data_IF_495487311216
#
_entry.id   IF_495487311216
#
_cell.length_a   1.000
_cell.length_b   1.000
_cell.length_c   1.000
_cell.angle_alpha   90.00
_cell.angle_beta   90.00
_cell.angle_gamma   90.00
#
_symmetry.space_group_name_H-M   'P 1'
#
loop_
_entity.id
_entity.type
_entity.pdbx_description
1 polymer ?
#
# COMPACT_ATOMS: atom_id res chain seq x y z
N UNK A 1 -10.57 14.92 21.70
CA UNK A 1 -9.26 14.98 20.79
C UNK A 1 -8.66 14.02 20.52
N UNK A 2 -8.05 13.88 19.04
CA UNK A 2 -7.61 12.72 18.26
C UNK A 2 -6.14 12.92 18.71
N UNK A 3 -5.53 12.41 18.24
CA UNK A 3 -3.76 12.30 18.45
C UNK A 3 -3.16 11.42 16.84
N UNK A 4 -2.58 12.22 16.30
CA UNK A 4 -1.87 12.06 14.55
C UNK A 4 -0.69 11.66 14.56
N UNK A 5 -0.03 10.70 14.25
CA UNK A 5 1.15 9.77 13.86
C UNK A 5 1.35 10.17 12.52
N UNK A 6 2.21 10.30 12.14
CA UNK A 6 2.47 10.04 10.82
C UNK A 6 3.08 8.37 10.88
N UNK A 7 2.41 7.58 9.94
CA UNK A 7 2.63 6.18 9.36
C UNK A 7 4.87 5.27 9.78
N UNK A 8 5.12 6.89 9.04
CA UNK A 8 6.71 6.29 9.39
C UNK A 8 7.40 6.31 10.80
N UNK A 9 6.68 7.52 11.41
CA UNK A 9 6.88 7.59 12.97
C UNK A 9 5.69 7.00 13.69
N UNK A 10 5.36 5.89 13.60
CA UNK A 10 4.03 5.48 14.95
C UNK A 10 3.88 5.46 16.26
N UNK A 11 5.31 5.87 16.67
CA UNK A 11 5.67 5.92 18.51
C UNK A 11 5.34 7.49 18.75
N UNK A 12 5.30 8.54 17.76
CA UNK A 12 5.54 10.15 18.06
C UNK A 12 4.46 10.48 17.63
N UNK A 13 3.61 10.99 17.91
CA UNK A 13 2.35 12.08 18.67
C UNK A 13 3.27 13.54 17.87
N UNK A 14 2.22 13.49 16.50
CA UNK A 14 3.49 15.04 15.69
C UNK A 14 2.06 16.08 15.95
N UNK A 15 0.55 15.51 15.98
CA UNK A 15 -0.45 16.79 16.42
C UNK A 15 -1.56 16.16 16.72
N UNK A 16 -2.58 17.05 17.20
CA UNK A 16 -3.48 16.84 17.68
C UNK A 16 -4.83 17.33 17.02
N UNK A 17 -6.11 16.83 16.92
CA UNK A 17 -6.83 17.68 16.17
C UNK A 17 -8.26 17.65 17.71
N UNK A 18 -9.20 18.57 17.05
CA UNK A 18 -10.61 18.00 17.92
C UNK A 18 -11.32 17.77 16.73
N UNK A 19 -11.97 17.08 16.96
CA UNK A 19 -13.11 16.20 15.94
C UNK A 19 -14.64 15.77 16.94
N UNK A 20 -15.49 15.55 16.17
CA UNK A 20 -16.50 15.15 16.55
C UNK A 20 -16.48 13.74 15.93
N UNK A 21 -17.01 13.11 16.94
CA UNK A 21 -17.26 11.59 16.79
C UNK A 21 -18.03 11.02 15.70
N UNK A 22 -18.90 11.81 15.09
CA UNK A 22 -19.77 11.80 13.95
C UNK A 22 -19.04 12.42 12.44
N UNK A 23 -17.71 12.54 12.93
CA UNK A 23 -17.30 13.21 11.56
C UNK A 23 -17.02 11.88 10.68
N UNK A 24 -17.09 11.80 9.19
CA UNK A 24 -17.23 10.40 7.80
C UNK A 24 -15.31 10.73 8.19
N UNK A 25 -15.50 9.98 6.63
CA UNK A 25 -14.09 9.97 6.70
C UNK A 25 -13.61 11.20 5.68
N UNK A 26 -14.01 11.79 4.99
CA UNK A 26 -14.11 13.30 4.68
C UNK A 26 -13.86 14.28 4.76
N UNK A 27 -14.83 14.34 6.08
CA UNK A 27 -14.94 15.37 7.42
C UNK A 27 -13.37 15.64 8.14
N UNK A 28 -12.83 14.33 8.86
CA UNK A 28 -11.16 14.10 9.17
C UNK A 28 -10.08 13.85 8.32
N UNK A 29 -10.17 13.76 7.00
CA UNK A 29 -9.54 13.99 6.20
C UNK A 29 -8.96 15.43 5.63
N UNK A 30 -10.05 16.11 5.46
CA UNK A 30 -9.79 17.33 5.05
C UNK A 30 -9.64 18.22 6.37
N UNK A 31 -9.93 17.97 7.24
CA UNK A 31 -8.97 18.77 8.86
C UNK A 31 -7.80 18.36 8.88
N UNK A 32 -7.21 17.23 8.54
CA UNK A 32 -5.35 16.88 8.74
C UNK A 32 -5.12 17.49 7.82
N UNK A 33 -5.64 17.59 6.26
CA UNK A 33 -4.84 18.31 5.12
C UNK A 33 -5.03 19.44 5.55
N UNK A 34 -5.81 20.17 5.99
CA UNK A 34 -5.57 21.46 6.18
C UNK A 34 -4.69 21.98 7.60
N UNK A 35 -4.33 20.91 8.42
CA UNK A 35 -3.25 20.82 9.52
C UNK A 35 -1.90 21.13 8.60
N UNK A 36 -1.67 20.09 7.93
CA UNK A 36 -0.54 19.59 7.00
C UNK A 36 -0.10 20.67 5.68
N UNK A 37 -1.32 21.50 5.39
CA UNK A 37 -0.98 22.55 4.57
C UNK A 37 -1.34 21.66 3.14
N UNK A 38 -1.40 20.69 2.91
CA UNK A 38 -2.03 20.08 1.47
C UNK A 38 -3.50 20.68 1.27
N UNK A 39 -3.20 20.49 -0.48
CA UNK A 39 -4.03 21.06 -1.02
C UNK A 39 -5.45 20.04 -1.17
N UNK A 40 -5.00 18.28 -1.33
CA UNK A 40 -5.88 17.63 -1.73
C UNK A 40 -6.30 16.68 -0.58
N UNK A 41 -7.17 16.73 -0.05
CA UNK A 41 -7.61 15.67 1.28
C UNK A 41 -7.69 14.47 0.89
N UNK A 42 -8.09 14.12 -0.40
CA UNK A 42 -8.12 12.84 -0.94
C UNK A 42 -6.61 11.74 -1.03
N UNK A 43 -5.34 12.41 -0.91
CA UNK A 43 -3.93 12.10 -0.88
C UNK A 43 -3.70 11.82 0.82
N UNK A 44 -4.75 11.94 1.60
CA UNK A 44 -4.29 11.63 3.10
C UNK A 44 -5.11 9.64 3.13
N UNK A 45 -4.22 9.15 3.32
CA UNK A 45 -4.79 7.67 3.59
C UNK A 45 -4.56 7.16 5.40
N UNK A 46 -5.64 6.77 5.77
CA UNK A 46 -5.57 6.85 7.33
C UNK A 46 -5.74 5.29 7.87
N UNK A 47 -4.95 5.25 8.95
CA UNK A 47 -5.14 3.56 9.65
C UNK A 47 -5.40 3.53 11.05
N UNK A 48 -6.43 2.96 11.23
CA UNK A 48 -6.43 2.73 12.77
C UNK A 48 -5.46 2.08 13.73
N UNK A 49 -5.43 2.23 14.94
CA UNK A 49 -4.65 2.12 16.00
C UNK A 49 -4.84 0.41 16.23
N UNK A 50 -3.89 -0.35 16.81
CA UNK A 50 -4.40 -1.63 17.16
C UNK A 50 -3.84 -1.50 18.71
N UNK A 51 -5.35 -1.22 19.31
CA UNK A 51 -4.84 -1.77 21.30
C UNK A 51 -4.02 -3.05 21.75
N UNK A 52 -3.38 -3.79 21.08
CA UNK A 52 -2.93 -5.21 21.85
C UNK A 52 -1.31 -4.58 21.32
N UNK A 53 -1.29 -4.46 19.93
CA UNK A 53 0.36 -4.03 20.04
C UNK A 53 0.93 -2.87 20.02
N UNK A 54 0.02 -1.97 20.55
CA UNK A 54 0.49 -0.49 20.64
C UNK A 54 1.06 -0.22 19.04
N UNK A 55 0.58 -0.26 17.75
CA UNK A 55 1.54 -0.30 16.48
C UNK A 55 0.32 0.29 15.73
N UNK A 56 0.19 0.62 14.42
CA UNK A 56 -1.08 1.10 13.46
C UNK A 56 -1.27 -0.68 13.18
N UNK A 57 -2.70 -0.72 12.54
CA UNK A 57 -3.23 -1.83 12.32
C UNK A 57 -2.64 -2.37 10.81
N UNK A 58 -2.41 -3.24 10.22
CA UNK A 58 -1.54 -3.90 9.20
C UNK A 58 -2.16 -3.73 8.07
N UNK A 59 -3.86 -3.00 8.13
CA UNK A 59 -4.47 -2.96 6.64
C UNK A 59 -4.56 -1.37 7.03
N UNK A 60 -4.68 -0.29 6.08
CA UNK A 60 -5.25 1.05 6.77
C UNK A 60 -6.83 1.32 6.60
N UNK A 61 -7.71 1.92 6.60
CA UNK A 61 -8.91 2.38 6.50
C UNK A 61 -8.87 2.43 4.60
N UNK A 62 -10.03 1.93 4.65
CA UNK A 62 -10.46 1.68 3.00
C UNK A 62 -10.86 3.29 2.76
N UNK A 63 -10.88 3.91 1.38
CA UNK A 63 -11.97 5.27 0.86
C UNK A 63 -13.11 5.09 1.50
N UNK A 64 -13.78 5.65 2.29
CA UNK A 64 -14.92 5.86 3.01
C UNK A 64 -15.65 4.16 3.41
N UNK A 65 -14.44 3.82 3.81
CA UNK A 65 -14.43 2.08 4.12
C UNK A 65 -15.26 1.78 6.02
N UNK A 66 -15.47 2.91 6.83
CA UNK A 66 -16.20 3.04 7.70
C UNK A 66 -17.35 4.24 7.81
N UNK A 67 -18.24 4.48 8.80
CA UNK A 67 -19.26 5.65 8.73
C UNK A 67 -18.57 7.14 9.57
N UNK A 68 -18.30 6.03 10.72
CA UNK A 68 -17.67 7.60 11.72
C UNK A 68 -16.38 7.85 11.88
N UNK A 69 -15.80 8.77 12.76
CA UNK A 69 -14.42 8.92 13.30
C UNK A 69 -14.83 7.83 14.85
N UNK A 70 -15.86 7.50 15.51
CA UNK A 70 -16.26 6.43 16.16
C UNK A 70 -15.32 5.37 15.74
N UNK A 71 -15.84 4.45 14.56
CA UNK A 71 -15.67 3.47 14.14
C UNK A 71 -13.84 3.28 13.85
N UNK A 72 -13.43 4.31 13.26
CA UNK A 72 -11.90 4.33 12.95
C UNK A 72 -10.83 4.19 14.06
N UNK A 73 -11.77 4.41 15.07
CA UNK A 73 -10.96 4.28 16.49
C UNK A 73 -11.13 3.51 17.66
N UNK A 74 -12.40 2.35 16.86
CA UNK A 74 -12.57 1.27 17.67
C UNK A 74 -11.85 0.33 17.05
N UNK A 75 -10.90 -0.70 18.02
CA UNK A 75 -10.33 -2.06 17.80
C UNK A 75 -10.73 -3.01 19.05
N UNK A 76 -11.43 -4.11 18.64
CA UNK A 76 -12.29 -5.00 19.51
C UNK A 76 -12.88 -4.44 21.03
N UNK A 77 -13.78 -3.75 20.58
CA UNK A 77 -14.80 -2.75 21.59
C UNK A 77 -13.94 -2.04 22.77
N UNK A 78 -12.23 -1.16 22.54
CA UNK A 78 -11.48 -0.21 22.49
C UNK A 78 -11.49 0.23 22.20
N UNK A 79 -12.00 1.69 22.52
CA UNK A 79 -11.67 3.02 21.76
C UNK A 79 -9.97 3.42 22.41
N UNK A 80 -9.64 3.62 21.26
CA UNK A 80 -8.27 4.79 21.06
C UNK A 80 -8.56 6.30 20.68
N UNK A 81 -7.77 7.16 21.10
CA UNK A 81 -7.49 8.21 20.46
C UNK A 81 -6.87 8.59 19.56
N UNK A 82 -5.90 7.61 18.78
CA UNK A 82 -5.27 7.24 18.36
C UNK A 82 -5.42 7.01 16.64
N UNK A 83 -4.52 8.07 16.10
CA UNK A 83 -4.82 7.72 14.07
C UNK A 83 -3.91 7.69 13.83
N UNK A 84 -3.17 7.28 12.51
CA UNK A 84 -2.34 6.92 11.96
C UNK A 84 -2.59 7.48 10.55
N UNK A 85 -1.49 8.16 10.16
CA UNK A 85 -1.69 8.98 8.39
C UNK A 85 -0.33 8.93 7.90
N UNK A 86 -0.54 8.71 6.53
CA UNK A 86 0.31 9.29 5.41
C UNK A 86 -0.08 9.68 4.47
N UNK A 87 0.61 10.57 3.65
CA UNK A 87 0.02 11.45 2.46
C UNK A 87 0.76 10.77 1.10
N UNK A 88 -0.27 10.20 0.37
CA UNK A 88 0.11 9.50 -0.80
C UNK A 88 0.31 10.31 -2.19
N UNK A 89 1.11 9.52 -3.34
CA UNK A 89 1.55 10.46 -4.70
C UNK A 89 0.06 10.67 -4.88
N UNK A 90 -0.98 9.51 -4.73
CA UNK A 90 -2.16 9.92 -5.47
C UNK A 90 -3.40 9.73 -5.14
N UNK A 91 -4.39 10.30 -5.37
CA UNK A 91 -5.89 10.23 -4.41
C UNK A 91 -6.05 8.65 -4.19
N UNK A 92 -6.48 8.91 -2.64
CA UNK A 92 -6.97 7.25 -2.40
C UNK A 92 -7.99 6.50 -2.76
N UNK A 93 -9.07 7.28 -3.95
CA UNK A 93 -9.84 6.52 -4.19
C UNK A 93 -9.29 6.10 -5.65
N UNK A 94 -8.56 6.43 -6.74
CA UNK A 94 -7.55 6.16 -7.66
C UNK A 94 -6.59 4.94 -6.93
N UNK A 95 -6.01 5.20 -6.05
CA UNK A 95 -4.98 4.56 -5.43
C UNK A 95 -5.85 2.68 -5.21
N UNK A 96 -7.12 2.56 -4.35
CA UNK A 96 -7.50 2.02 -4.83
C UNK A 96 -8.88 0.97 -5.57
N UNK A 97 -8.16 1.42 -6.77
CA UNK A 97 -8.28 0.92 -7.93
C UNK A 97 -7.32 0.10 -8.38
N UNK A 98 -6.49 0.37 -7.68
CA UNK A 98 -5.20 -0.10 -8.31
C UNK A 98 -4.16 -1.52 -7.54
N UNK A 99 -3.52 -1.67 -8.13
CA UNK A 99 -2.86 -3.09 -7.02
C UNK A 99 -0.97 -2.55 -7.49
N UNK A 100 -0.37 -2.31 -5.87
CA UNK A 100 0.82 -1.84 -6.59
C UNK A 100 1.93 -3.49 -5.87
N UNK A 101 2.29 -3.84 -6.73
CA UNK A 101 3.28 -5.31 -6.76
C UNK A 101 4.96 -4.34 -6.11
N UNK A 102 5.46 -4.99 -5.49
CA UNK A 102 6.86 -4.74 -5.21
C UNK A 102 7.58 -6.19 -6.06
N UNK A 103 8.24 -5.98 -7.54
CA UNK A 103 9.07 -7.09 -8.08
C UNK A 103 10.50 -6.97 -7.73
N UNK A 104 11.13 -8.04 -7.18
CA UNK A 104 12.61 -8.31 -7.27
C UNK A 104 13.32 -8.58 -8.89
N UNK A 105 13.54 -7.56 -9.63
CA UNK A 105 14.17 -8.18 -10.81
C UNK A 105 15.59 -8.24 -10.66
N UNK A 106 15.71 -9.54 -11.22
CA UNK A 106 17.15 -10.16 -10.91
C UNK A 106 18.18 -10.26 -12.60
N UNK A 107 19.40 -9.35 -12.77
CA UNK A 107 19.47 -9.58 -13.69
C UNK A 107 20.28 -10.79 -14.09
N UNK A 108 20.07 -11.34 -15.05
CA UNK A 108 20.87 -12.27 -15.77
C UNK A 108 23.01 -12.17 -15.53
N UNK A 109 23.19 -10.66 -15.85
CA UNK A 109 24.39 -10.76 -16.42
C UNK A 109 25.38 -9.93 -15.06
N UNK A 110 24.77 -9.27 -14.01
CA UNK A 110 24.68 -8.38 -12.96
C UNK A 110 24.06 -9.14 -11.69
N UNK A 111 24.97 -9.56 -10.67
CA UNK A 111 24.37 -10.11 -9.10
C UNK A 111 23.52 -8.85 -8.29
N UNK A 112 22.94 -8.42 -8.99
CA UNK A 112 22.26 -6.79 -8.46
C UNK A 112 20.59 -7.35 -8.51
N UNK A 113 20.07 -7.50 -7.39
CA UNK A 113 18.45 -7.30 -7.58
C UNK A 113 18.20 -6.12 -7.27
N UNK A 114 17.38 -5.41 -8.32
CA UNK A 114 16.98 -4.17 -7.88
C UNK A 114 14.77 -4.64 -7.89
N UNK A 115 14.90 -3.55 -6.73
CA UNK A 115 13.06 -3.61 -6.64
C UNK A 115 12.26 -2.99 -7.20
N UNK A 116 11.96 -3.11 -8.65
CA UNK A 116 10.68 -2.10 -8.79
C UNK A 116 9.62 -2.12 -8.43
N UNK A 117 8.87 -1.39 -8.06
CA UNK A 117 7.38 -0.68 -7.83
C UNK A 117 6.65 -0.21 -8.94
N UNK A 118 5.73 -1.51 -8.64
CA UNK A 118 4.84 -1.70 -10.66
C UNK A 118 3.47 -1.29 -10.03
N UNK A 119 3.06 -0.40 -10.25
CA UNK A 119 1.36 0.23 -10.09
C UNK A 119 -0.07 -0.14 -11.26
N UNK A 120 -0.40 -1.05 -11.17
CA UNK A 120 -1.44 -1.61 -12.45
C UNK A 120 -3.16 -1.51 -11.55
N UNK A 121 -3.91 -1.41 -12.98
CA UNK A 121 -5.42 -1.55 -12.11
C UNK A 121 -5.19 -3.52 -11.70
N UNK A 122 -6.16 -3.55 -10.82
CA UNK A 122 -6.76 -5.00 -10.51
C UNK A 122 -6.69 -5.86 -10.87
N UNK A 123 -7.75 -5.31 -12.48
CA UNK A 123 -7.66 -6.44 -13.23
C UNK A 123 -6.92 -6.41 -14.26
N UNK A 124 -5.78 -6.04 -14.31
CA UNK A 124 -4.30 -6.33 -15.32
C UNK A 124 -4.02 -7.86 -14.92
N UNK A 125 -3.49 -8.24 -15.93
CA UNK A 125 -2.47 -9.29 -16.01
C UNK A 125 -0.95 -9.58 -15.58
N UNK A 126 -0.95 -10.50 -15.28
CA UNK A 126 1.01 -10.82 -14.97
C UNK A 126 1.63 -10.68 -15.96
N UNK A 127 1.24 -10.82 -17.37
CA UNK A 127 1.44 -10.39 -18.69
C UNK A 127 1.85 -8.79 -18.58
N UNK A 128 0.87 -7.70 -17.71
CA UNK A 128 0.73 -6.41 -18.19
C UNK A 128 1.97 -5.95 -17.23
N UNK A 129 2.22 -6.98 -16.10
CA UNK A 129 3.14 -6.17 -14.93
C UNK A 129 4.43 -6.24 -15.35
N UNK A 130 4.87 -7.67 -16.53
CA UNK A 130 6.11 -7.95 -17.06
C UNK A 130 6.37 -7.02 -18.16
N UNK A 131 5.20 -6.39 -18.94
CA UNK A 131 5.29 -5.71 -20.30
C UNK A 131 6.02 -3.96 -19.72
N UNK A 132 4.80 -3.28 -18.09
CA UNK A 132 5.34 -2.52 -17.44
C UNK A 132 6.94 -2.90 -16.85
N UNK A 133 7.34 -3.57 -16.59
CA UNK A 133 9.12 -3.80 -16.09
C UNK A 133 9.62 -3.82 -17.35
N UNK A 134 9.89 -4.81 -18.36
CA UNK A 134 10.32 -4.35 -19.17
C UNK A 134 10.99 -3.04 -19.94
N UNK A 135 9.95 -2.20 -19.40
CA UNK A 135 10.11 -0.80 -20.00
C UNK A 135 10.83 -0.09 -18.94
N UNK A 136 11.60 -0.59 -17.84
CA UNK A 136 11.90 -0.05 -16.66
C UNK A 136 13.61 -0.57 -16.36
N UNK A 137 13.60 -1.56 -16.78
CA UNK A 137 14.52 -2.54 -16.73
C UNK A 137 15.73 -2.55 -18.52
N UNK A 138 17.04 -3.33 -18.25
CA UNK A 138 18.16 -3.25 -19.29
C UNK A 138 18.29 -4.36 -19.40
N UNK A 139 16.96 -5.25 -20.38
CA UNK A 139 17.16 -7.02 -20.70
C UNK A 139 19.11 -7.13 -21.28
N UNK A 140 18.80 -8.22 -21.66
CA UNK A 140 20.16 -9.05 -22.38
C UNK A 140 19.89 -8.72 -23.75
N UNK A 141 18.73 -9.50 -24.26
CA UNK A 141 18.71 -8.84 -25.63
C UNK A 141 17.41 -8.45 -25.45
N UNK A 142 17.00 -7.98 -27.38
CA UNK A 142 15.72 -7.55 -27.35
C UNK A 142 14.14 -8.38 -27.04
N UNK A 143 14.13 -9.67 -27.11
CA UNK A 143 13.47 -10.56 -26.87
C UNK A 143 13.15 -11.54 -25.91
N UNK A 144 14.12 -10.93 -24.82
CA UNK A 144 14.42 -11.78 -23.67
C UNK A 144 12.83 -11.93 -23.32
N UNK A 145 12.23 -13.16 -22.72
CA UNK A 145 11.02 -13.57 -21.90
C UNK A 145 11.40 -13.06 -20.72
N UNK A 146 10.36 -12.43 -19.95
CA UNK A 146 10.05 -12.71 -18.49
C UNK A 146 9.71 -13.12 -17.94
N UNK A 147 9.87 -13.98 -16.85
CA UNK A 147 8.92 -14.95 -16.02
C UNK A 147 8.63 -14.48 -14.32
N UNK A 148 7.45 -14.04 -14.08
CA UNK A 148 7.33 -13.77 -12.85
C UNK A 148 7.01 -14.98 -11.63
N UNK A 149 7.72 -14.56 -10.55
CA UNK A 149 8.15 -15.75 -9.34
C UNK A 149 7.59 -15.63 -8.12
N UNK A 150 6.47 -16.33 -7.44
CA UNK A 150 6.51 -16.71 -5.96
C UNK A 150 8.20 -16.70 -4.95
N UNK A 151 8.33 -16.08 -4.63
CA UNK A 151 9.68 -16.83 -4.01
C UNK A 151 9.48 -16.69 -2.24
N UNK A 152 9.88 -17.81 -1.21
CA UNK A 152 9.59 -17.62 0.03
C UNK A 152 10.65 -18.94 0.43
N UNK A 153 11.22 -18.36 1.41
CA UNK A 153 12.72 -18.95 1.82
C UNK A 153 13.93 -19.54 0.96
N UNK A 154 14.04 -18.91 -0.02
CA UNK A 154 14.83 -19.22 -1.05
C UNK A 154 14.52 -20.68 -2.33
N UNK A 155 12.94 -20.38 -1.71
CA UNK A 155 12.31 -21.72 -3.20
C UNK A 155 11.52 -20.55 -3.68
N UNK A 156 11.53 -21.74 -5.44
CA UNK A 156 10.38 -20.98 -5.73
C UNK A 156 9.11 -22.06 -5.62
N UNK A 157 8.20 -21.26 -5.45
CA UNK A 157 6.74 -21.69 -4.84
C UNK A 157 5.92 -21.95 -5.88
N UNK A 158 6.10 -20.74 -6.93
CA UNK A 158 4.65 -20.66 -8.10
C UNK A 158 5.67 -19.76 -9.34
N UNK A 159 5.27 -20.21 -10.59
CA UNK A 159 5.73 -19.54 -11.74
C UNK A 159 4.37 -19.12 -11.80
N UNK A 160 4.16 -17.69 -12.04
CA UNK A 160 2.59 -17.24 -12.78
C UNK A 160 2.44 -17.08 -14.30
N UNK A 161 1.59 -17.63 -14.57
CA UNK A 161 0.54 -17.68 -16.16
C UNK A 161 1.02 -16.03 -16.57
N UNK A 162 0.89 -15.96 -17.38
CA UNK A 162 0.61 -14.37 -17.86
C UNK A 162 -0.65 -14.51 -17.75
N UNK A 163 -1.87 -15.08 -18.48
CA UNK A 163 -2.93 -14.60 -18.16
C UNK A 163 -3.38 -14.45 -16.55
N UNK A 164 -2.73 -14.45 -14.92
CA UNK A 164 -3.48 -14.69 -14.40
C UNK A 164 -3.40 -13.29 -13.86
N UNK A 165 -4.96 -13.12 -13.19
CA UNK A 165 -4.96 -11.62 -12.45
C UNK A 165 -4.33 -11.19 -11.56
N UNK A 166 -3.76 -9.77 -11.46
CA UNK A 166 -2.76 -9.89 -10.53
C UNK A 166 -3.69 -9.38 -8.94
N UNK A 167 -4.62 -8.80 -9.00
CA UNK A 167 -5.83 -8.99 -7.78
C UNK A 167 -5.26 -10.13 -6.89
N UNK A 168 -5.39 -11.41 -7.50
CA UNK A 168 -5.12 -13.12 -6.91
C UNK A 168 -3.81 -13.09 -6.50
N UNK A 169 -2.69 -12.29 -6.82
CA UNK A 169 -1.60 -12.06 -6.54
C UNK A 169 -1.57 -12.30 -4.93
N UNK A 170 -0.75 -13.07 -3.90
CA UNK A 170 -0.58 -12.42 -2.39
C UNK A 170 0.75 -12.02 -1.97
N UNK A 171 0.75 -10.53 -2.22
CA UNK A 171 2.45 -9.54 -1.84
C UNK A 171 2.39 -9.35 -0.66
N UNK A 172 2.21 -9.82 0.55
CA UNK A 172 2.03 -9.48 1.56
C UNK A 172 2.87 -10.26 2.71
N UNK A 173 3.37 -11.81 2.03
CA UNK A 173 4.52 -12.46 3.03
C UNK A 173 5.83 -13.21 2.26
N UNK A 174 5.25 -12.79 0.61
CA UNK A 174 6.23 -14.04 -0.52
C UNK A 174 6.84 -12.50 -1.08
N UNK A 175 8.01 -13.23 -1.63
CA UNK A 175 8.84 -12.02 -2.04
C UNK A 175 8.53 -12.35 -3.92
N UNK A 176 8.03 -11.25 -4.88
CA UNK A 176 7.43 -11.70 -6.26
C UNK A 176 9.10 -11.35 -7.16
N UNK A 177 9.25 -12.08 -7.84
CA UNK A 177 11.22 -12.38 -8.47
C UNK A 177 10.40 -12.07 -9.85
N UNK A 178 11.17 -11.12 -10.49
CA UNK A 178 11.40 -11.42 -11.99
C UNK A 178 12.41 -12.06 -12.78
N UNK A 179 12.62 -12.92 -13.38
CA UNK A 179 14.04 -12.75 -14.18
C UNK A 179 13.73 -12.98 -15.61
N UNK A 180 14.51 -13.20 -16.15
CA UNK A 180 15.05 -13.53 -17.56
C UNK A 180 14.91 -15.05 -17.87
#
# INVERSE_FOLDING_TARGET
VVRFRSLEKPKEDEFSLELSKLHNYDDVVERVAHHLGLDDPSKIRLTSHNCYSQQPKPQPIKYRGVEHLSDMLIHYNQTSDILYYEVLDIPLPELQGLKTLKVAFHHATKDEVVIHTIRLPKQSTVGDVLDDLKTKVELSHPGAELRLLEVFYHKIYKIFPLSEKIENINDQYWTLRAEE
#
